data_IF_047667883825
#
_entry.id   IF_047667883825
#
_cell.length_a   1.000
_cell.length_b   1.000
_cell.length_c   1.000
_cell.angle_alpha   90.00
_cell.angle_beta   90.00
_cell.angle_gamma   90.00
#
_symmetry.space_group_name_H-M   'P 1'
#
loop_
_entity.id
_entity.type
_entity.pdbx_description
1 polymer ?
#
# COMPACT_ATOMS: atom_id res chain seq x y z
N UNK A 1 -23.85 -1.51 -15.32
CA UNK A 1 -22.89 -1.08 -14.52
C UNK A 1 -23.92 -0.17 -13.57
N UNK A 2 -23.69 -0.51 -12.31
CA UNK A 2 -24.15 -0.29 -11.59
C UNK A 2 -23.70 0.95 -11.17
N UNK A 3 -24.58 2.42 -11.17
CA UNK A 3 -24.28 3.59 -10.98
C UNK A 3 -24.08 3.70 -9.80
N UNK A 4 -22.60 4.33 -9.22
CA UNK A 4 -22.29 4.10 -7.44
C UNK A 4 -22.78 5.17 -6.84
N UNK A 5 -23.95 5.67 -6.80
CA UNK A 5 -24.88 6.77 -5.93
C UNK A 5 -26.00 6.61 -5.54
N UNK A 6 -26.35 5.10 -6.45
CA UNK A 6 -28.05 4.98 -6.61
C UNK A 6 -28.26 3.63 -5.37
N UNK A 7 -29.31 3.58 -4.51
CA UNK A 7 -29.80 2.47 -4.23
C UNK A 7 -30.49 1.46 -5.32
N UNK A 8 -30.10 0.89 -5.67
CA UNK A 8 -30.29 -0.22 -6.70
C UNK A 8 -30.39 -2.16 -5.96
N UNK A 9 -31.99 -2.16 -6.28
CA UNK A 9 -32.39 -3.74 -6.41
C UNK A 9 -32.37 -4.77 -7.43
N UNK A 10 -31.41 -5.54 -7.05
CA UNK A 10 -31.06 -6.83 -7.90
C UNK A 10 -31.97 -8.54 -7.01
N UNK A 11 -32.87 -8.76 -8.35
CA UNK A 11 -33.11 -9.74 -7.86
C UNK A 11 -32.17 -11.11 -7.57
N UNK A 12 -32.15 -12.05 -7.15
CA UNK A 12 -30.87 -12.93 -6.42
C UNK A 12 -30.63 -13.93 -8.26
N UNK A 13 -31.37 -14.00 -9.23
CA UNK A 13 -30.91 -13.84 -10.77
C UNK A 13 -30.92 -13.15 -11.02
N UNK A 14 -30.66 -12.10 -11.04
CA UNK A 14 -30.11 -10.95 -11.83
C UNK A 14 -28.35 -10.86 -11.40
N UNK A 15 -28.33 -10.88 -9.90
CA UNK A 15 -27.03 -10.98 -8.79
C UNK A 15 -26.50 -12.07 -9.77
N UNK A 16 -26.75 -13.47 -9.83
CA UNK A 16 -25.89 -14.82 -10.38
C UNK A 16 -25.57 -14.78 -11.63
N UNK A 17 -26.34 -13.91 -12.51
CA UNK A 17 -26.38 -13.30 -14.10
C UNK A 17 -24.88 -12.55 -14.20
N UNK A 18 -24.87 -11.27 -12.82
CA UNK A 18 -23.78 -10.49 -13.09
C UNK A 18 -22.04 -11.20 -13.04
N UNK A 19 -21.71 -10.65 -14.01
CA UNK A 19 -20.11 -10.90 -14.42
C UNK A 19 -19.43 -9.89 -13.64
N UNK A 20 -18.71 -9.91 -12.67
CA UNK A 20 -18.36 -9.02 -12.07
C UNK A 20 -16.45 -8.66 -12.79
N UNK A 21 -15.88 -7.55 -12.71
CA UNK A 21 -14.40 -7.48 -13.37
C UNK A 21 -14.25 -7.72 -12.59
N UNK A 22 -12.99 -9.06 -12.99
CA UNK A 22 -11.97 -9.66 -11.92
C UNK A 22 -11.29 -8.28 -11.43
N UNK A 23 -10.71 -8.62 -9.98
CA UNK A 23 -9.92 -7.52 -9.64
C UNK A 23 -8.42 -7.35 -10.62
N UNK A 24 -7.88 -5.95 -10.62
CA UNK A 24 -6.44 -5.93 -11.35
C UNK A 24 -5.16 -5.44 -10.26
N UNK A 25 -4.17 -6.31 -10.84
CA UNK A 25 -2.83 -5.76 -9.63
C UNK A 25 -1.88 -5.38 -10.14
N UNK A 26 -1.20 -4.59 -9.32
CA UNK A 26 0.11 -3.64 -9.67
C UNK A 26 1.41 -5.14 -9.46
N UNK A 27 1.05 -5.94 -8.56
CA UNK A 27 1.93 -6.82 -7.99
C UNK A 27 0.42 -8.01 -7.66
N UNK A 28 0.68 -8.88 -8.27
CA UNK A 28 -0.22 -10.06 -8.25
C UNK A 28 -0.63 -10.59 -6.91
N UNK A 29 -1.99 -10.70 -6.64
CA UNK A 29 -2.51 -11.11 -4.96
C UNK A 29 -2.17 -10.46 -3.83
N UNK A 30 -1.44 -9.51 -3.91
CA UNK A 30 -0.90 -8.34 -2.86
C UNK A 30 -1.15 -6.66 -2.91
N UNK A 31 -0.80 -6.35 -3.76
CA UNK A 31 -1.31 -4.92 -4.59
C UNK A 31 -2.13 -5.09 -5.69
N UNK A 32 -3.44 -4.96 -5.12
CA UNK A 32 -4.64 -4.19 -6.62
C UNK A 32 -4.27 -3.11 -6.77
N UNK A 33 -4.79 -2.76 -7.87
CA UNK A 33 -4.80 -1.11 -8.15
C UNK A 33 -6.33 -0.68 -7.32
N UNK A 34 -6.26 0.36 -6.77
CA UNK A 34 -6.59 0.85 -5.85
C UNK A 34 -5.98 1.52 -4.45
N UNK A 35 -6.34 2.14 -3.48
CA UNK A 35 -5.97 2.05 -2.22
C UNK A 35 -5.48 0.76 -1.48
N UNK A 36 -3.87 1.08 -0.82
CA UNK A 36 -3.49 -0.23 -0.64
C UNK A 36 -2.72 0.58 1.18
N UNK A 37 -2.72 0.06 2.10
CA UNK A 37 -2.33 0.58 3.67
C UNK A 37 -0.84 -0.63 3.35
N UNK A 38 0.25 -0.09 3.73
CA UNK A 38 1.52 -0.74 4.22
C UNK A 38 1.79 -0.37 5.51
N UNK A 39 1.39 -1.11 6.55
CA UNK A 39 1.61 -0.60 7.90
C UNK A 39 2.19 -1.62 8.62
N UNK A 40 3.11 -0.64 9.65
CA UNK A 40 3.84 -1.82 10.98
C UNK A 40 4.49 -0.78 12.08
N UNK A 41 4.88 -1.51 13.02
CA UNK A 41 5.22 -0.92 14.21
C UNK A 41 6.48 -0.06 14.22
N UNK A 42 7.39 -0.96 13.38
CA UNK A 42 8.77 -0.38 12.93
C UNK A 42 8.17 0.31 11.66
N UNK A 43 8.58 1.46 10.99
CA UNK A 43 8.85 2.37 9.89
C UNK A 43 10.15 1.40 8.77
N UNK A 44 11.04 0.88 9.35
CA UNK A 44 12.03 0.45 8.85
C UNK A 44 12.28 -0.79 7.77
N UNK A 45 11.20 -1.21 8.15
CA UNK A 45 10.97 -2.73 7.80
C UNK A 45 9.71 -2.16 6.46
N UNK A 46 8.98 -1.33 6.90
CA UNK A 46 7.96 -0.89 5.95
C UNK A 46 8.38 -0.20 4.73
N UNK A 47 9.94 0.77 4.99
CA UNK A 47 10.39 1.70 4.03
C UNK A 47 10.85 0.72 2.80
N UNK A 48 11.42 -0.15 3.17
CA UNK A 48 12.95 -1.36 2.61
C UNK A 48 11.84 -2.46 1.56
N UNK A 49 10.74 -2.82 2.37
CA UNK A 49 9.29 -3.69 1.18
C UNK A 49 8.90 -2.78 0.30
N UNK A 50 8.50 -1.14 0.92
CA UNK A 50 8.51 -0.66 -0.45
C UNK A 50 9.05 -0.07 -1.14
N UNK A 51 10.18 0.26 -0.90
CA UNK A 51 11.29 0.40 -2.21
C UNK A 51 11.18 -1.18 -2.86
N UNK A 52 11.35 -2.21 -2.29
CA UNK A 52 11.56 -3.47 -3.04
C UNK A 52 10.15 -3.46 -4.22
N UNK A 53 9.44 -2.93 -3.41
CA UNK A 53 7.94 -3.48 -4.37
C UNK A 53 7.85 -2.43 -5.65
N UNK A 54 8.77 -1.10 -4.92
CA UNK A 54 8.62 -0.12 -6.50
C UNK A 54 9.79 -0.31 -7.52
N UNK A 55 11.16 -0.83 -7.05
CA UNK A 55 12.22 -1.39 -8.04
C UNK A 55 11.45 -3.03 -8.41
N UNK A 56 11.17 -3.46 -8.21
CA UNK A 56 10.49 -4.82 -8.88
C UNK A 56 9.12 -4.49 -9.95
N UNK A 57 8.26 -3.59 -9.73
CA UNK A 57 7.05 -2.77 -10.32
C UNK A 57 7.61 -2.11 -11.87
N UNK A 58 8.71 -1.39 -11.76
CA UNK A 58 9.79 -0.49 -12.35
C UNK A 58 10.31 -1.91 -13.40
N UNK A 59 11.06 -2.79 -13.03
CA UNK A 59 11.46 -4.04 -13.65
C UNK A 59 10.72 -4.75 -14.12
N UNK A 60 9.31 -5.25 -14.08
CA UNK A 60 8.91 -6.05 -14.15
C UNK A 60 8.98 -7.88 -13.02
N UNK A 61 9.97 -6.94 -12.31
CA UNK A 61 10.08 -8.42 -11.88
C UNK A 61 8.85 -8.85 -10.66
N UNK A 62 9.72 -9.97 -10.02
CA UNK A 62 8.50 -11.06 -9.23
C UNK A 62 8.81 -9.90 -7.69
N UNK A 63 8.01 -10.04 -6.92
CA UNK A 63 7.89 -9.80 -5.47
C UNK A 63 7.39 -10.56 -4.89
N UNK A 64 7.98 -11.19 -3.49
CA UNK A 64 7.46 -12.34 -2.75
C UNK A 64 6.96 -13.63 -3.69
N UNK A 65 7.19 -14.08 -5.32
CA UNK A 65 7.16 -14.98 -5.94
C UNK A 65 5.91 -14.79 -6.76
N UNK A 66 5.04 -13.24 -6.71
CA UNK A 66 4.17 -12.74 -7.16
C UNK A 66 4.68 -12.07 -8.19
N UNK A 67 3.61 -12.19 -9.49
CA UNK A 67 4.22 -11.50 -10.89
C UNK A 67 4.04 -9.90 -10.61
N UNK A 68 5.20 -8.87 -10.86
CA UNK A 68 4.45 -7.33 -10.68
C UNK A 68 4.59 -7.13 -12.40
N UNK A 69 3.48 -6.05 -12.62
CA UNK A 69 2.91 -5.49 -13.78
C UNK A 69 3.87 -4.45 -14.09
N UNK A 70 4.88 -4.64 -15.09
CA UNK A 70 5.72 -3.44 -15.27
C UNK A 70 5.13 -2.13 -16.00
N UNK A 71 5.83 -0.87 -15.42
CA UNK A 71 4.95 0.10 -15.43
C UNK A 71 5.88 1.32 -14.49
N UNK A 72 5.67 2.40 -15.02
CA UNK A 72 6.28 3.93 -13.98
C UNK A 72 6.00 4.09 -12.55
N UNK A 73 6.54 4.07 -11.62
CA UNK A 73 6.40 4.68 -10.14
C UNK A 73 7.18 5.50 -9.87
N UNK A 74 5.47 6.31 -9.06
CA UNK A 74 5.93 7.43 -8.08
C UNK A 74 6.25 7.05 -6.54
N UNK A 75 7.69 7.69 -6.14
CA UNK A 75 7.89 7.18 -4.48
C UNK A 75 7.76 8.55 -3.99
N UNK A 76 6.86 8.98 -2.67
CA UNK A 76 6.34 10.12 -2.44
C UNK A 76 7.25 9.84 -1.13
N UNK A 77 7.75 11.40 -1.02
CA UNK A 77 8.36 11.18 0.16
C UNK A 77 8.46 12.77 0.74
N UNK A 78 8.53 13.20 2.36
CA UNK A 78 8.83 14.13 3.23
C UNK A 78 10.44 14.63 2.43
N UNK A 79 10.53 15.92 2.44
CA UNK A 79 11.97 16.38 2.25
C UNK A 79 12.80 15.77 3.00
N UNK A 80 12.94 16.36 4.04
CA UNK A 80 13.75 15.72 5.15
C UNK A 80 14.36 14.02 5.11
N UNK A 81 13.56 12.93 4.06
CA UNK A 81 13.71 12.02 4.16
C UNK A 81 14.74 11.27 2.68
N UNK A 82 15.11 12.53 1.81
CA UNK A 82 15.86 12.41 0.68
C UNK A 82 17.25 11.68 0.28
N UNK A 83 17.83 11.87 1.73
CA UNK A 83 18.93 11.29 1.74
C UNK A 83 18.84 9.97 2.21
N UNK A 84 18.07 9.23 2.79
CA UNK A 84 18.10 8.14 3.53
C UNK A 84 17.47 7.02 2.48
N UNK A 85 16.34 7.78 1.76
CA UNK A 85 15.64 7.14 0.23
C UNK A 85 16.50 7.00 -0.35
N UNK A 86 17.57 7.73 -0.99
CA UNK A 86 18.57 7.87 -1.94
C UNK A 86 19.58 6.71 -1.21
N UNK A 87 20.11 6.69 -0.38
CA UNK A 87 21.10 5.68 0.55
C UNK A 87 19.92 3.65 0.36
N UNK A 88 18.52 4.26 0.55
CA UNK A 88 18.19 3.10 0.23
C UNK A 88 18.22 2.06 -0.94
N UNK A 89 18.20 2.99 -2.01
CA UNK A 89 17.78 2.84 -3.67
C UNK A 89 19.08 2.09 -3.56
N UNK A 90 20.86 3.09 -3.26
CA UNK A 90 21.98 2.19 -3.83
C UNK A 90 22.04 1.16 -2.85
N UNK A 91 21.38 1.17 -1.98
CA UNK A 91 21.85 -0.19 -1.57
C UNK A 91 20.87 -1.34 -1.69
N UNK A 92 20.03 -1.36 -2.86
CA UNK A 92 18.59 -2.10 -2.85
C UNK A 92 19.42 -2.67 -4.60
N UNK A 93 20.18 -1.51 -5.33
CA UNK A 93 20.33 -1.56 -6.60
C UNK A 93 21.43 -0.87 -7.65
N UNK A 94 22.33 -1.71 -8.34
CA UNK A 94 23.76 -1.22 -8.48
C UNK A 94 23.27 0.08 -9.60
N UNK A 95 22.10 -0.03 -10.49
CA UNK A 95 21.24 0.73 -11.61
C UNK A 95 20.02 1.65 -10.98
N UNK A 96 19.38 2.35 -11.09
CA UNK A 96 18.62 3.04 -10.77
C UNK A 96 17.67 3.29 -12.07
N UNK A 97 16.44 2.46 -12.05
CA UNK A 97 15.61 2.86 -13.37
C UNK A 97 15.31 3.99 -13.54
N UNK A 98 14.68 4.58 -15.08
CA UNK A 98 14.66 5.71 -15.17
C UNK A 98 12.76 5.79 -14.88
N UNK A 99 12.51 4.98 -14.90
CA UNK A 99 11.26 4.66 -14.76
C UNK A 99 10.84 5.33 -13.09
N UNK A 100 11.62 4.82 -12.44
CA UNK A 100 11.47 5.43 -10.97
C UNK A 100 11.37 6.73 -10.28
N UNK A 101 10.69 7.45 -10.37
CA UNK A 101 10.18 8.75 -10.05
C UNK A 101 10.40 9.03 -8.19
N UNK A 102 10.58 10.15 -7.93
CA UNK A 102 10.84 10.22 -5.80
C UNK A 102 10.04 12.31 -6.35
N UNK A 103 8.85 12.00 -5.85
CA UNK A 103 8.28 13.10 -5.43
C UNK A 103 8.44 13.88 -4.25
N UNK A 104 8.92 14.91 -4.36
CA UNK A 104 9.45 15.18 -2.53
C UNK A 104 8.35 16.16 -2.23
N UNK A 105 7.60 16.39 -0.97
CA UNK A 105 6.74 16.89 -0.73
C UNK A 105 7.62 17.81 0.35
N UNK A 106 7.00 19.25 0.98
CA UNK A 106 7.77 20.44 1.54
C UNK A 106 7.02 20.05 3.03
N UNK A 107 6.02 19.24 2.83
CA UNK A 107 5.22 18.75 4.26
C UNK A 107 4.64 17.53 3.70
N UNK A 108 3.58 16.92 4.88
CA UNK A 108 3.02 15.43 5.22
C UNK A 108 2.04 16.37 4.99
N UNK A 109 0.84 16.23 3.02
CA UNK A 109 -0.14 17.18 2.97
C UNK A 109 -1.02 16.12 2.15
N UNK A 110 -1.53 15.09 1.98
CA UNK A 110 -2.74 14.09 1.42
C UNK A 110 -3.20 15.23 0.52
N UNK A 111 -3.22 16.49 0.31
CA UNK A 111 -3.72 17.35 -1.06
C UNK A 111 -2.58 17.58 -1.91
N UNK A 112 -1.72 18.08 -1.20
CA UNK A 112 -0.24 17.50 -2.29
C UNK A 112 0.21 16.09 -2.52
N UNK A 113 -0.28 15.40 -2.00
CA UNK A 113 -0.06 13.87 -2.55
C UNK A 113 -0.90 13.77 -3.98
N UNK A 114 -2.36 14.17 -3.73
CA UNK A 114 -3.21 14.27 -4.40
C UNK A 114 -3.30 14.78 -6.09
N UNK A 115 -2.28 16.35 -5.69
CA UNK A 115 -2.18 16.82 -6.86
C UNK A 115 -1.29 16.48 -7.60
N UNK A 116 0.20 15.77 -7.04
CA UNK A 116 0.96 15.33 -7.04
C UNK A 116 0.49 14.09 -7.58
N UNK A 117 0.56 13.00 -7.37
CA UNK A 117 0.08 12.04 -8.15
C UNK A 117 -0.97 12.44 -9.63
N UNK A 118 -2.01 12.87 -9.75
CA UNK A 118 -2.63 13.40 -10.72
C UNK A 118 -1.65 13.90 -11.76
N UNK A 119 -0.93 14.82 -11.37
CA UNK A 119 0.30 15.38 -12.31
C UNK A 119 0.86 14.00 -13.23
N UNK A 120 1.54 13.16 -11.93
CA UNK A 120 2.45 12.67 -12.53
C UNK A 120 1.75 10.89 -13.16
N UNK A 121 0.62 10.81 -13.23
CA UNK A 121 -0.27 10.01 -14.48
C UNK A 121 -0.91 10.69 -15.81
N UNK A 122 -0.41 11.79 -15.53
CA UNK A 122 -0.97 12.60 -16.66
C UNK A 122 -0.10 13.09 -17.59
N UNK A 123 1.26 12.97 -17.02
CA UNK A 123 2.82 12.52 -17.72
C UNK A 123 2.76 11.45 -17.88
N UNK A 124 2.66 9.83 -17.31
CA UNK A 124 3.23 8.60 -17.54
C UNK A 124 2.30 8.04 -17.82
N UNK A 125 1.75 7.57 -19.60
CA UNK A 125 0.66 7.06 -19.76
C UNK A 125 0.83 5.30 -19.09
N UNK A 126 2.18 4.86 -18.68
CA UNK A 126 2.42 3.61 -18.28
C UNK A 126 2.04 3.50 -16.65
N UNK A 127 2.09 4.72 -16.39
CA UNK A 127 2.01 4.76 -14.73
C UNK A 127 1.39 3.52 -14.02
N UNK A 128 2.03 2.84 -12.93
CA UNK A 128 1.52 1.45 -12.36
C UNK A 128 1.42 1.48 -10.78
N UNK A 129 2.15 2.37 -10.23
CA UNK A 129 1.96 2.42 -8.67
C UNK A 129 2.78 3.74 -8.10
N UNK A 130 1.56 4.03 -7.12
CA UNK A 130 2.40 5.56 -6.47
C UNK A 130 2.18 4.94 -4.95
N UNK A 131 3.86 5.12 -4.31
CA UNK A 131 3.83 4.98 -2.94
C UNK A 131 3.61 5.89 -2.14
N UNK A 132 3.17 6.34 -1.37
CA UNK A 132 3.08 7.92 -0.37
C UNK A 132 3.76 7.55 0.95
N UNK A 133 5.03 7.85 1.02
CA UNK A 133 5.37 7.98 2.69
C UNK A 133 4.84 9.09 3.32
N UNK A 134 3.87 8.61 5.09
CA UNK A 134 3.60 9.95 5.90
C UNK A 134 3.98 9.91 6.84
N UNK A 135 4.11 11.11 7.52
CA UNK A 135 4.70 10.85 8.32
C UNK A 135 3.76 11.07 9.67
N UNK A 136 3.71 10.24 10.49
CA UNK A 136 2.60 10.00 11.72
C UNK A 136 2.40 9.10 12.38
N UNK A 137 2.03 8.98 13.31
CA UNK A 137 1.56 7.61 13.75
C UNK A 137 -0.05 7.28 13.90
N UNK A 138 -0.13 6.08 13.74
CA UNK A 138 -1.60 6.17 13.62
C UNK A 138 -2.62 4.68 14.44
N UNK A 139 -2.86 4.36 15.11
CA UNK A 139 -3.74 3.28 16.23
C UNK A 139 -3.91 1.97 15.20
N UNK A 140 -4.05 0.92 15.90
CA UNK A 140 -4.04 -0.30 15.25
C UNK A 140 -4.46 -1.01 16.24
N UNK A 141 -5.53 -1.38 15.85
CA UNK A 141 -6.54 -2.81 16.95
C UNK A 141 -6.32 -3.68 16.22
N UNK A 142 -5.72 -5.25 16.60
CA UNK A 142 -6.31 -6.08 15.79
C UNK A 142 -5.50 -6.22 14.63
N UNK A 143 -6.01 -5.97 13.04
CA UNK A 143 -5.96 -5.80 11.86
C UNK A 143 -6.92 -4.57 11.43
N UNK A 144 -7.46 -4.11 12.39
CA UNK A 144 -7.80 -2.67 11.97
C UNK A 144 -7.21 -1.57 12.46
N UNK A 145 -7.21 -0.92 11.08
CA UNK A 145 -5.96 0.88 11.37
C UNK A 145 -7.54 1.67 11.47
N UNK A 146 -6.79 2.60 12.66
CA UNK A 146 -7.77 3.92 12.71
C UNK A 146 -6.98 5.15 12.81
N UNK A 147 -7.86 5.91 11.81
CA UNK A 147 -6.90 7.48 11.71
C UNK A 147 -8.24 8.56 11.85
N UNK A 148 -7.86 9.76 12.27
CA UNK A 148 -8.80 10.63 12.49
C UNK A 148 -9.86 11.01 10.98
N UNK A 149 -11.42 10.84 11.48
CA UNK A 149 -12.50 10.93 10.88
C UNK A 149 -11.66 11.99 9.45
N UNK A 150 -11.69 13.42 9.79
CA UNK A 150 -10.88 14.33 8.65
C UNK A 150 -10.15 14.04 7.34
N UNK A 151 -9.75 12.45 8.47
CA UNK A 151 -8.60 12.20 7.22
C UNK A 151 -9.29 10.97 5.87
N UNK A 152 -10.45 10.48 6.42
CA UNK A 152 -11.37 9.74 5.73
C UNK A 152 -11.66 10.16 4.34
N UNK A 153 -11.93 11.72 4.57
CA UNK A 153 -12.53 12.30 3.12
C UNK A 153 -11.33 12.10 1.62
N UNK A 154 -10.06 12.79 2.51
CA UNK A 154 -8.54 12.51 1.98
C UNK A 154 -8.05 11.02 0.88
N UNK A 155 -8.55 10.09 2.18
CA UNK A 155 -8.18 8.87 1.60
C UNK A 155 -9.20 8.13 0.80
N UNK A 156 -10.70 8.41 1.08
CA UNK A 156 -11.08 8.03 -0.42
C UNK A 156 -11.07 9.16 -2.03
N UNK A 157 -10.47 10.74 -1.97
CA UNK A 157 -10.13 11.05 -2.70
C UNK A 157 -8.59 10.51 -3.59
N UNK A 158 -7.74 10.01 -3.02
CA UNK A 158 -6.58 9.29 -3.39
C UNK A 158 -7.59 7.71 -3.99
N UNK A 159 -8.25 6.98 -3.29
CA UNK A 159 -8.87 5.48 -3.88
C UNK A 159 -9.50 6.14 -5.11
N UNK A 160 -10.63 6.53 -5.43
CA UNK A 160 -11.34 7.54 -6.57
C UNK A 160 -10.06 7.56 -7.69
N UNK A 161 -9.15 8.71 -7.31
CA UNK A 161 -7.86 8.46 -7.88
C UNK A 161 -7.00 7.63 -8.70
N UNK A 162 -6.61 6.59 -7.86
CA UNK A 162 -6.32 5.35 -8.50
C UNK A 162 -7.34 4.58 -8.95
N UNK A 163 -8.88 4.65 -8.64
CA UNK A 163 -9.51 3.24 -9.39
C UNK A 163 -9.70 4.22 -10.95
N UNK A 164 -9.69 5.60 -11.07
CA UNK A 164 -9.53 5.94 -12.17
C UNK A 164 -8.23 5.69 -13.27
N UNK A 165 -7.70 6.01 -12.72
CA UNK A 165 -5.70 5.99 -13.82
C UNK A 165 -5.67 4.26 -14.02
N UNK A 166 -6.34 3.29 -12.87
CA UNK A 166 -6.01 1.96 -12.91
C UNK A 166 -4.58 1.86 -12.62
N UNK A 167 -4.71 2.48 -10.94
CA UNK A 167 -2.99 2.10 -10.21
C UNK A 167 -3.14 1.92 -9.36
N UNK A 168 -2.25 1.38 -8.79
CA UNK A 168 -2.34 1.41 -7.02
C UNK A 168 -1.45 2.32 -6.45
N UNK A 169 -2.03 2.56 -5.04
CA UNK A 169 -1.63 3.78 -4.53
C UNK A 169 -1.31 3.35 -2.78
N UNK A 170 -0.26 3.11 -2.61
CA UNK A 170 -0.11 2.18 -1.38
C UNK A 170 0.52 3.65 -0.53
N UNK A 171 -0.05 3.77 0.71
CA UNK A 171 0.22 4.13 1.75
C UNK A 171 0.26 3.84 2.88
N UNK A 172 2.18 4.11 3.07
CA UNK A 172 2.91 3.67 4.32
C UNK A 172 2.24 4.23 5.47
N UNK A 173 2.12 3.68 6.64
CA UNK A 173 1.79 3.79 7.73
C UNK A 173 2.46 3.04 9.01
N UNK A 174 3.18 4.21 10.45
CA UNK A 174 3.70 4.12 10.96
C UNK A 174 2.57 3.50 12.09
N UNK A 175 2.25 1.98 12.55
CA UNK A 175 1.18 1.99 13.51
C UNK A 175 1.99 2.11 15.20
N UNK A 176 0.66 2.26 15.76
CA UNK A 176 0.81 2.04 17.17
C UNK A 176 0.18 0.65 18.21
N UNK A 177 0.05 -0.12 18.24
CA UNK A 177 -0.65 -1.50 18.69
C UNK A 177 -1.26 -0.88 19.71
N UNK A 178 -2.86 -0.66 20.04
CA UNK A 178 -3.47 -0.40 21.47
C UNK A 178 -4.63 -1.61 21.56
N UNK A 179 -5.14 -1.34 23.14
CA UNK A 179 -5.81 -2.99 22.97
C UNK A 179 -7.19 -2.53 22.59
N UNK A 180 -7.54 -4.09 22.37
CA UNK A 180 -9.34 -3.72 22.26
C UNK A 180 -9.75 -3.14 22.92
N UNK A 181 -10.52 -2.06 22.92
CA UNK A 181 -11.51 -0.98 24.07
C UNK A 181 -12.56 -2.01 24.02
N UNK A 182 -13.01 -2.54 25.18
CA UNK A 182 -13.85 -3.78 25.89
C UNK A 182 -14.94 -2.49 26.02
N UNK A 183 -16.01 -2.83 25.12
CA UNK A 183 -17.21 -2.18 25.11
C UNK A 183 -17.76 -1.43 23.81
N UNK A 184 -16.99 -1.32 22.57
CA UNK A 184 -17.54 -0.94 21.35
C UNK A 184 -17.52 0.37 20.86
N UNK A 185 -17.40 1.03 21.69
CA UNK A 185 -16.97 2.70 20.90
C UNK A 185 -15.91 2.94 20.93
N UNK A 186 -15.88 3.57 19.14
CA UNK A 186 -14.62 3.48 18.69
C UNK A 186 -14.50 5.05 19.15
N UNK A 187 -13.14 5.38 19.19
CA UNK A 187 -12.89 6.26 19.99
C UNK A 187 -13.13 7.70 19.02
N UNK A 188 -13.96 8.67 19.55
CA UNK A 188 -15.16 9.24 18.71
C UNK A 188 -14.53 10.19 18.08
N UNK A 189 -13.66 9.96 17.73
CA UNK A 189 -13.13 10.99 16.13
C UNK A 189 -12.24 10.34 15.48
N UNK A 190 -12.17 8.67 15.75
CA UNK A 190 -11.34 7.68 14.69
C UNK A 190 -12.29 6.96 13.88
N UNK A 191 -12.14 6.34 12.65
CA UNK A 191 -12.63 5.61 11.75
C UNK A 191 -11.43 4.52 11.26
N UNK A 192 -11.79 3.33 11.17
CA UNK A 192 -11.64 2.39 10.76
C UNK A 192 -11.08 2.48 9.10
N UNK A 193 -10.18 2.70 8.62
CA UNK A 193 -9.80 2.54 7.37
C UNK A 193 -9.47 1.37 6.20
N UNK A 194 -8.83 0.21 7.09
CA UNK A 194 -8.82 -1.27 6.63
C UNK A 194 -9.63 -1.25 5.74
N UNK A 195 -10.82 -1.48 6.97
CA UNK A 195 -12.22 -2.45 5.89
C UNK A 195 -12.77 -1.33 4.72
N UNK A 196 -12.20 -0.23 3.83
CA UNK A 196 -12.75 0.16 3.01
C UNK A 196 -11.32 0.55 1.70
N UNK A 197 -10.06 0.16 2.09
CA UNK A 197 -9.29 0.10 1.16
C UNK A 197 -9.17 -1.05 0.57
N UNK A 198 -8.90 -1.02 -0.81
CA UNK A 198 -8.75 -2.42 -1.84
C UNK A 198 -7.79 -3.39 -1.61
N UNK A 199 -6.95 -2.72 -0.33
CA UNK A 199 -5.85 -3.86 -0.19
C UNK A 199 -5.20 -3.15 1.36
N UNK A 200 -4.71 -4.12 2.06
CA UNK A 200 -4.24 -3.95 3.56
C UNK A 200 -2.74 -5.05 3.72
N UNK A 201 -1.57 -4.21 4.15
CA UNK A 201 -0.46 -5.58 3.93
C UNK A 201 -0.28 -4.77 5.67
N UNK A 202 0.33 -5.89 6.32
CA UNK A 202 0.58 -5.40 7.72
C UNK A 202 1.70 -5.90 8.01
N UNK A 203 3.01 -6.05 8.72
CA UNK A 203 4.30 -5.75 8.52
C UNK A 203 4.69 -6.20 9.73
N UNK A 204 4.52 -7.62 10.38
CA UNK A 204 4.62 -7.83 11.93
C UNK A 204 6.04 -8.71 12.08
N UNK A 205 7.59 -7.75 12.72
CA UNK A 205 8.33 -8.51 12.98
C UNK A 205 8.59 -9.45 14.11
N UNK A 206 9.01 -10.40 13.68
CA UNK A 206 8.55 -11.30 14.53
C UNK A 206 9.96 -11.88 15.49
N UNK A 207 11.12 -11.92 14.53
CA UNK A 207 12.35 -11.82 15.17
C UNK A 207 12.76 -10.46 15.06
N UNK A 208 13.62 -9.47 15.87
CA UNK A 208 13.91 -8.66 15.42
C UNK A 208 15.68 -8.95 15.08
N UNK A 209 16.15 -10.02 15.79
CA UNK A 209 17.58 -10.15 15.72
C UNK A 209 17.83 -11.56 14.63
N UNK A 210 16.77 -12.45 14.20
CA UNK A 210 17.12 -12.37 12.89
C UNK A 210 16.22 -12.32 11.50
N UNK A 211 15.99 -11.44 11.88
CA UNK A 211 15.64 -10.14 11.16
C UNK A 211 14.41 -10.73 9.91
N UNK A 212 13.33 -11.50 10.86
CA UNK A 212 12.13 -12.63 10.19
C UNK A 212 10.97 -11.39 10.71
N UNK A 213 10.27 -11.42 9.55
CA UNK A 213 8.27 -10.79 9.68
C UNK A 213 7.80 -11.71 8.89
N UNK A 214 6.93 -11.35 9.50
CA UNK A 214 4.89 -12.57 8.93
C UNK A 214 4.34 -10.56 8.46
N UNK A 215 4.15 -10.97 7.25
CA UNK A 215 3.15 -10.18 6.29
C UNK A 215 1.84 -10.68 6.45
N UNK A 216 0.86 -9.83 6.45
CA UNK A 216 -0.46 -9.94 6.43
C UNK A 216 -0.98 -9.47 5.18
N UNK A 217 -1.24 -9.95 4.47
CA UNK A 217 -1.98 -9.61 3.09
C UNK A 217 -3.62 -9.94 3.19
N UNK A 218 -4.38 -8.75 3.41
CA UNK A 218 -5.56 -8.59 3.19
C UNK A 218 -6.00 -8.52 1.90
N UNK A 219 -7.07 -8.77 1.21
CA UNK A 219 -7.63 -8.62 0.00
C UNK A 219 -9.37 -8.45 0.02
N UNK A 220 -10.03 -8.14 -0.57
CA UNK A 220 -11.13 -8.12 -0.24
C UNK A 220 -11.64 -9.15 -0.90
N UNK A 221 -10.96 -9.72 -2.23
CA UNK A 221 -10.94 -10.27 -3.57
C UNK A 221 -10.75 -11.83 -3.16
N UNK A 222 -9.71 -11.81 -2.13
CA UNK A 222 -8.59 -12.95 -2.16
C UNK A 222 -8.80 -13.33 -0.96
N UNK A 223 -9.16 -12.85 0.40
CA UNK A 223 -9.11 -12.91 1.65
C UNK A 223 -7.83 -12.72 2.62
N UNK A 224 -7.38 -12.97 3.19
CA UNK A 224 -6.35 -12.71 4.09
C UNK A 224 -5.35 -14.15 3.96
N UNK A 225 -3.85 -13.89 3.79
CA UNK A 225 -3.00 -14.16 3.11
C UNK A 225 -1.48 -13.67 4.77
N UNK A 226 -0.69 -15.10 4.77
CA UNK A 226 0.20 -15.18 5.72
C UNK A 226 1.40 -15.07 4.76
N UNK A 227 2.57 -14.29 4.87
CA UNK A 227 3.43 -15.12 4.48
C UNK A 227 4.78 -14.47 4.84
N UNK A 228 5.49 -15.26 5.40
CA UNK A 228 6.97 -15.46 6.04
C UNK A 228 7.69 -14.88 5.36
N UNK A 229 8.77 -13.75 5.75
CA UNK A 229 10.09 -12.65 4.99
C UNK A 229 11.30 -12.79 6.25
N UNK A 230 12.30 -13.43 5.36
CA UNK A 230 13.48 -12.89 5.93
C UNK A 230 14.29 -11.82 5.58
N UNK A 231 14.94 -11.08 6.25
CA UNK A 231 15.62 -9.53 5.52
C UNK A 231 17.28 -10.43 5.09
N UNK A 232 17.34 -9.89 3.60
CA UNK A 232 18.55 -10.80 3.32
C UNK A 232 19.16 -9.38 3.53
N UNK A 233 20.74 -9.22 4.12
CA UNK A 233 21.66 -8.20 4.35
C UNK A 233 22.44 -8.34 3.21
N UNK A 234 22.31 -8.88 1.89
CA UNK A 234 23.34 -8.85 1.01
C UNK A 234 22.51 -8.30 -0.29
N UNK A 235 21.61 -8.44 -0.73
CA UNK A 235 20.25 -7.65 -0.95
C UNK A 235 20.00 -6.27 -0.42
N UNK A 236 19.59 -6.10 1.04
CA UNK A 236 19.36 -5.15 1.29
C UNK A 236 17.24 -5.50 1.36
N UNK A 237 17.33 -6.62 1.33
CA UNK A 237 15.58 -6.69 0.60
C UNK A 237 15.32 -7.89 1.90
N UNK A 238 13.77 -7.85 1.95
CA UNK A 238 12.66 -8.76 2.48
C UNK A 238 12.55 -9.93 1.95
N UNK A 239 12.94 -11.25 1.74
CA UNK A 239 12.91 -12.45 0.45
C UNK A 239 11.81 -13.31 1.28
N UNK A 240 11.01 -13.91 0.58
CA UNK A 240 9.98 -15.01 1.25
C UNK A 240 10.75 -15.75 1.53
N UNK A 241 10.43 -16.82 2.27
CA UNK A 241 10.81 -17.74 3.58
C UNK A 241 10.46 -19.23 2.48
N UNK A 242 11.04 -19.38 1.61
CA UNK A 242 10.51 -20.79 0.90
C UNK A 242 9.92 -21.77 1.81
N UNK A 243 8.49 -21.80 2.07
CA UNK A 243 8.02 -22.99 3.08
C UNK A 243 8.52 -24.81 2.60
N UNK A 244 8.76 -24.77 3.91
CA UNK A 244 9.41 -26.65 4.13
C UNK A 244 8.21 -27.20 3.52
#
# INVERSE_FOLDING_TARGET
MLKENNFSVLSGVELMMTVFPEQEFCVQDVVPKGLVFLTGEDLEPVRTMAMDMCLRVVKGERLWQMDARQGAVLYMIHRYNLAATRNLILDMSDRVPDELHIGVMPESSLELAVSGIQSFVEGHANASLVVLELCGIVEQCGNAVYVPVGMLRKYKDLQKLAHSHGIGVVVLLRTRIVPAVQGGNEPGDLVCVTERADGHIDVCVTDPKERRAVLRVDNPARGTQLRSVVYDPGQHRWMEENGF
#
